data_IF_389353575262
#
_entry.id   IF_389353575262
#
_cell.length_a   1.000
_cell.length_b   1.000
_cell.length_c   1.000
_cell.angle_alpha   90.00
_cell.angle_beta   90.00
_cell.angle_gamma   90.00
#
_symmetry.space_group_name_H-M   'P 1'
#
loop_
_entity.id
_entity.type
_entity.pdbx_description
1 polymer ?
#
# COMPACT_ATOMS: atom_id res chain seq x y z
N UNK A 1 -4.09 -12.71 -14.85
CA UNK A 1 -2.26 -12.14 -14.20
C UNK A 1 -2.41 -10.76 -14.19
N UNK A 2 -2.19 -10.11 -15.60
CA UNK A 2 -2.15 -8.64 -15.48
C UNK A 2 -3.56 -7.68 -15.29
N UNK A 3 -3.95 -8.37 -16.34
CA UNK A 3 -5.87 -7.62 -15.65
C UNK A 3 -6.66 -7.86 -14.40
N UNK A 4 -6.09 -8.60 -13.81
CA UNK A 4 -6.65 -9.12 -12.21
C UNK A 4 -5.66 -8.03 -11.16
N UNK A 5 -4.62 -7.76 -10.98
CA UNK A 5 -3.63 -6.41 -10.68
C UNK A 5 -4.45 -5.43 -11.05
N UNK A 6 -4.72 -4.67 -11.90
CA UNK A 6 -4.65 -4.02 -12.53
C UNK A 6 -6.50 -3.47 -11.96
N UNK A 7 -7.26 -4.49 -11.90
CA UNK A 7 -8.65 -4.21 -11.34
C UNK A 7 -8.80 -4.47 -10.25
N UNK A 8 -7.89 -4.94 -9.46
CA UNK A 8 -7.83 -4.87 -7.62
C UNK A 8 -7.07 -3.78 -7.63
N UNK A 9 -6.24 -2.62 -8.03
CA UNK A 9 -6.13 -1.59 -7.75
C UNK A 9 -7.13 -0.15 -8.26
N UNK A 10 -7.68 -0.59 -8.87
CA UNK A 10 -9.18 0.64 -9.27
C UNK A 10 -10.07 -0.04 -7.61
N UNK A 11 -10.21 -0.86 -7.48
CA UNK A 11 -11.06 -1.50 -6.50
C UNK A 11 -10.66 -1.11 -4.95
N UNK A 12 -9.39 -0.45 -4.79
CA UNK A 12 -9.20 0.32 -3.56
C UNK A 12 -9.64 1.18 -3.11
N UNK A 13 -10.62 2.11 -4.37
CA UNK A 13 -11.06 3.01 -3.99
C UNK A 13 -12.59 2.54 -3.95
N UNK A 14 -13.38 1.48 -4.23
CA UNK A 14 -14.76 1.65 -3.99
C UNK A 14 -15.08 1.41 -2.78
N UNK A 15 -16.64 2.29 -3.00
CA UNK A 15 -17.41 1.97 -1.80
C UNK A 15 -17.35 1.13 -0.93
N UNK A 16 -17.80 0.53 -1.60
CA UNK A 16 -18.22 -1.13 -0.42
C UNK A 16 -16.82 -1.78 0.25
N UNK A 17 -16.95 -1.74 1.78
CA UNK A 17 -15.25 -2.11 2.25
C UNK A 17 -15.12 -3.94 1.53
N UNK A 18 -16.43 -4.49 1.37
CA UNK A 18 -15.49 -6.06 1.54
C UNK A 18 -15.00 -5.96 -0.05
N UNK A 19 -15.46 -5.38 -0.62
CA UNK A 19 -14.91 -4.94 -2.35
C UNK A 19 -13.66 -4.19 -1.89
N UNK A 20 -13.15 -3.90 -1.71
CA UNK A 20 -11.60 -3.14 -0.97
C UNK A 20 -11.08 -3.79 -0.33
N UNK A 21 -11.17 -4.77 0.48
CA UNK A 21 -10.51 -5.68 1.50
C UNK A 21 -10.07 -6.72 0.68
N UNK A 22 -11.16 -7.64 -0.03
CA UNK A 22 -10.56 -8.42 -1.39
C UNK A 22 -9.47 -7.79 -2.28
N UNK A 23 -9.50 -6.17 -3.09
CA UNK A 23 -8.57 -5.75 -3.74
C UNK A 23 -7.17 -5.82 -2.76
N UNK A 24 -7.20 -5.35 -1.68
CA UNK A 24 -5.98 -5.78 -1.00
C UNK A 24 -5.41 -7.25 -0.97
N UNK A 25 -6.66 -8.35 -0.69
CA UNK A 25 -5.60 -9.75 -0.63
C UNK A 25 -5.36 -9.99 -2.25
N UNK A 26 -6.14 -9.58 -2.91
CA UNK A 26 -5.75 -9.96 -4.24
C UNK A 26 -4.37 -8.94 -5.01
N UNK A 27 -4.28 -7.87 -3.74
CA UNK A 27 -2.78 -7.39 -4.47
C UNK A 27 -1.64 -7.89 -4.14
N UNK A 28 -1.78 -8.40 -2.61
CA UNK A 28 -0.85 -9.47 -2.01
C UNK A 28 -0.34 -10.68 -2.10
N UNK A 29 -1.80 -11.15 -2.38
CA UNK A 29 -1.87 -12.82 -3.70
C UNK A 29 -0.51 -12.55 -5.01
N UNK A 30 -0.41 -11.30 -5.69
CA UNK A 30 0.65 -11.34 -6.50
C UNK A 30 1.64 -10.91 -6.34
N UNK A 31 1.82 -10.82 -5.24
CA UNK A 31 3.21 -10.14 -4.46
C UNK A 31 4.66 -9.42 -5.92
N UNK A 32 3.94 -8.41 -6.28
CA UNK A 32 4.30 -7.85 -7.24
C UNK A 32 4.50 -6.27 -7.02
N UNK A 33 5.95 -5.86 -6.45
CA UNK A 33 5.66 -4.70 -5.96
C UNK A 33 5.65 -3.27 -6.91
N UNK A 34 5.22 -3.65 -8.10
CA UNK A 34 4.57 -2.30 -8.68
C UNK A 34 3.52 -1.38 -8.66
N UNK A 35 2.43 -2.23 -7.71
CA UNK A 35 1.36 -2.23 -6.85
C UNK A 35 1.24 -1.16 -6.28
N UNK A 36 2.57 -0.70 -5.21
CA UNK A 36 2.78 0.15 -3.81
C UNK A 36 2.56 1.11 -4.80
N UNK A 37 2.45 2.13 -5.47
CA UNK A 37 1.67 3.22 -5.78
C UNK A 37 -0.02 3.16 -5.69
N UNK A 38 -0.63 1.83 -6.09
CA UNK A 38 -2.15 1.94 -5.42
C UNK A 38 -2.33 1.96 -3.59
N UNK A 39 -1.57 1.86 -3.30
CA UNK A 39 -1.15 1.62 -1.38
C UNK A 39 -1.30 3.03 -0.95
N UNK A 40 -0.35 4.01 -1.85
CA UNK A 40 0.04 5.15 -1.14
C UNK A 40 -1.06 5.82 -0.38
N UNK A 41 -2.16 6.13 -1.54
CA UNK A 41 -3.61 6.90 -0.54
C UNK A 41 -4.17 6.02 0.38
N UNK A 42 -3.97 5.06 0.71
CA UNK A 42 -4.45 4.11 2.20
C UNK A 42 -3.41 4.50 3.19
N UNK A 43 -2.06 5.18 3.15
CA UNK A 43 -1.61 5.78 4.02
C UNK A 43 -2.37 6.75 5.11
N UNK A 44 -3.36 7.44 4.08
CA UNK A 44 -4.42 8.67 4.54
C UNK A 44 -5.30 7.98 5.16
N UNK A 45 -6.06 6.81 4.85
CA UNK A 45 -7.01 6.16 5.19
C UNK A 45 -7.62 6.12 6.54
N UNK A 46 -9.08 6.60 6.65
CA UNK A 46 -10.03 7.00 7.96
C UNK A 46 -9.96 5.56 8.26
N UNK A 47 -10.16 4.52 8.20
CA UNK A 47 -9.64 2.87 8.41
C UNK A 47 -8.18 2.54 8.65
N UNK A 48 -8.38 2.44 10.15
CA UNK A 48 -6.87 2.04 10.30
C UNK A 48 -6.26 0.68 10.09
N UNK A 49 -7.32 -0.02 9.44
CA UNK A 49 -6.99 -1.31 9.34
C UNK A 49 -5.97 -0.92 7.55
N UNK A 50 -6.89 -0.47 6.64
CA UNK A 50 -6.05 0.10 5.64
C UNK A 50 -4.71 0.81 5.67
N UNK A 51 -4.64 1.67 6.48
CA UNK A 51 -3.29 2.62 6.95
C UNK A 51 -2.33 1.33 7.18
N UNK A 52 -2.49 0.34 8.11
CA UNK A 52 -1.65 -0.85 8.30
C UNK A 52 -1.45 -2.26 7.15
N UNK A 53 -2.33 -1.81 6.46
CA UNK A 53 -1.89 -2.57 4.92
C UNK A 53 -1.17 -1.99 3.90
N UNK A 54 -0.97 -0.94 4.08
CA UNK A 54 -0.81 -0.05 3.37
C UNK A 54 1.14 -0.22 3.79
N UNK A 55 1.24 0.26 5.05
CA UNK A 55 2.30 0.12 5.62
C UNK A 55 3.30 -1.11 5.51
N UNK A 56 2.10 -2.72 5.77
CA UNK A 56 2.48 -3.69 5.63
C UNK A 56 3.31 -3.59 4.07
N UNK A 57 2.27 -3.45 2.93
CA UNK A 57 2.88 -3.45 1.31
C UNK A 57 4.25 -2.75 1.45
N UNK A 58 4.55 -1.51 2.15
CA UNK A 58 5.66 -0.88 1.86
C UNK A 58 6.87 -1.65 2.80
N UNK A 59 6.59 -1.82 4.02
CA UNK A 59 7.36 -3.34 4.59
C UNK A 59 7.87 -4.27 3.23
N UNK A 60 7.08 -4.92 2.70
CA UNK A 60 7.40 -6.32 1.78
C UNK A 60 8.25 -5.79 0.51
N UNK A 61 7.62 -4.48 -0.20
CA UNK A 61 8.26 -4.39 -0.76
C UNK A 61 8.91 -2.65 -1.45
N UNK A 62 8.91 -1.99 -0.47
CA UNK A 62 9.62 -0.52 -0.72
C UNK A 62 10.94 -0.44 -1.09
N UNK A 63 11.81 -1.28 -0.19
CA UNK A 63 13.20 -1.99 -1.16
C UNK A 63 12.90 -2.10 -2.20
N UNK A 64 12.64 -2.91 -2.73
CA UNK A 64 12.55 -3.55 -3.71
C UNK A 64 11.90 -2.59 -4.87
N UNK A 65 11.02 -1.70 -4.95
CA UNK A 65 10.75 -0.73 -5.39
C UNK A 65 11.12 0.54 -5.79
N UNK A 66 12.09 0.37 -4.97
CA UNK A 66 13.32 1.87 -4.72
C UNK A 66 13.34 3.12 -3.98
N UNK A 67 14.07 3.78 -3.82
CA UNK A 67 14.17 4.65 -2.98
C UNK A 67 13.13 5.31 -2.86
N UNK A 68 12.05 5.90 -3.99
CA UNK A 68 10.98 7.01 -4.37
C UNK A 68 9.96 5.96 -3.02
N UNK A 69 9.91 4.78 -2.84
CA UNK A 69 9.05 4.52 -1.74
C UNK A 69 9.33 4.70 -0.26
N UNK A 70 10.50 4.47 0.21
CA UNK A 70 11.22 4.77 1.14
C UNK A 70 10.27 5.98 1.42
N UNK A 71 11.42 6.89 0.24
CA UNK A 71 11.05 8.65 0.54
C UNK A 71 9.55 9.33 0.94
N UNK A 72 8.72 8.20 0.29
CA UNK A 72 7.22 8.57 -0.03
C UNK A 72 6.86 8.32 2.20
N UNK A 73 7.33 6.81 2.84
CA UNK A 73 6.56 6.94 4.07
C UNK A 73 7.82 7.90 4.88
N UNK A 74 9.46 8.49 4.85
CA UNK A 74 9.44 9.07 5.24
C UNK A 74 9.25 10.53 5.49
N UNK A 75 8.80 10.97 4.41
CA UNK A 75 8.33 12.51 4.35
C UNK A 75 7.02 12.43 4.48
N UNK A 76 6.17 11.58 4.90
CA UNK A 76 4.74 11.45 5.11
C UNK A 76 4.32 12.34 6.68
N UNK A 77 3.12 12.94 6.31
CA UNK A 77 2.42 13.79 7.23
C UNK A 77 2.38 13.60 8.75
N UNK A 78 2.10 12.26 8.84
CA UNK A 78 2.00 11.01 10.23
C UNK A 78 3.26 10.56 10.63
N UNK A 79 3.50 11.12 11.63
CA UNK A 79 4.23 10.59 12.33
C UNK A 79 4.73 8.83 12.40
N UNK A 80 3.83 8.03 12.87
CA UNK A 80 3.60 6.52 12.59
C UNK A 80 3.93 6.39 11.35
N UNK A 81 3.80 6.65 10.42
CA UNK A 81 4.19 6.52 9.10
C UNK A 81 5.47 6.46 8.46
N UNK A 82 6.15 8.02 8.91
CA UNK A 82 7.72 8.36 8.92
C UNK A 82 8.48 7.42 9.76
N UNK A 83 7.92 6.79 10.99
CA UNK A 83 8.39 5.66 11.72
C UNK A 83 8.27 4.60 11.06
N UNK A 84 7.90 4.07 10.51
CA UNK A 84 7.23 2.74 9.69
C UNK A 84 8.63 2.92 8.58
N UNK A 85 9.02 4.06 8.00
CA UNK A 85 9.59 4.01 6.71
C UNK A 85 11.25 4.51 7.23
N UNK A 86 11.69 5.13 8.66
CA UNK A 86 13.08 4.73 9.03
C UNK A 86 13.32 3.63 9.45
N UNK A 87 12.53 2.19 10.08
CA UNK A 87 12.78 1.08 10.11
C UNK A 87 13.67 -0.25 9.07
N UNK A 88 12.92 1.01 7.54
CA UNK A 88 13.40 0.38 6.65
C UNK A 88 14.68 0.48 5.26
N UNK A 89 15.37 1.37 6.50
CA UNK A 89 16.73 2.06 6.22
C UNK A 89 17.68 1.27 7.26
#
# INVERSE_FOLDING_TARGET
MANDIARAMSRLKHRDIRTRRRAVRTLFENDDPSVLDAFKPLLDDEDGWFVSKALDAYRMWGIVAGPEAVATLLQHRNLDVRRAGANLL
#
